data_IF_303477526749
#
_entry.id   IF_303477526749
#
_cell.length_a   1.000
_cell.length_b   1.000
_cell.length_c   1.000
_cell.angle_alpha   90.00
_cell.angle_beta   90.00
_cell.angle_gamma   90.00
#
_symmetry.space_group_name_H-M   'P 1'
#
loop_
_entity.id
_entity.type
_entity.pdbx_description
1 polymer ?
#
# COMPACT_ATOMS: atom_id res chain seq x y z
N UNK A 1 -25.08 24.20 6.95
CA UNK A 1 -25.43 22.88 7.11
C UNK A 1 -24.23 21.94 7.93
N UNK A 2 -22.68 22.80 7.27
CA UNK A 2 -21.73 21.42 8.42
C UNK A 2 -21.80 22.51 9.62
N UNK A 3 -21.82 23.92 9.41
CA UNK A 3 -21.76 24.68 11.18
C UNK A 3 -22.81 24.67 11.58
N UNK A 4 -24.18 24.03 11.08
CA UNK A 4 -25.47 23.96 11.95
C UNK A 4 -25.73 22.76 12.58
N UNK A 5 -24.72 22.07 12.79
CA UNK A 5 -24.68 20.71 13.66
C UNK A 5 -25.75 19.55 13.36
N UNK A 6 -26.13 20.06 11.78
CA UNK A 6 -26.83 18.71 11.25
C UNK A 6 -26.24 17.52 10.67
N UNK A 7 -26.66 16.32 11.31
CA UNK A 7 -25.83 15.05 10.44
C UNK A 7 -26.30 14.91 9.26
N UNK A 8 -24.92 15.00 8.59
CA UNK A 8 -24.96 14.80 6.99
C UNK A 8 -24.29 13.46 6.85
N UNK A 9 -24.87 12.69 6.26
CA UNK A 9 -23.87 11.65 5.53
C UNK A 9 -22.77 12.25 4.16
N UNK A 10 -21.64 12.24 3.81
CA UNK A 10 -21.05 12.83 2.86
C UNK A 10 -21.29 11.24 1.71
N UNK A 11 -21.79 10.89 0.59
CA UNK A 11 -22.06 10.27 -0.19
C UNK A 11 -21.27 10.35 -1.08
N UNK A 12 -19.83 9.97 -1.86
CA UNK A 12 -19.74 10.29 -2.97
C UNK A 12 -18.01 10.89 -2.48
N UNK A 13 -17.25 11.32 -1.38
CA UNK A 13 -15.96 11.56 -0.88
C UNK A 13 -15.34 10.60 -1.57
N UNK A 14 -13.68 10.81 -1.36
CA UNK A 14 -12.74 9.79 -1.12
C UNK A 14 -12.95 8.65 -0.06
N UNK A 15 -13.23 7.22 -1.40
CA UNK A 15 -13.17 6.15 -0.89
C UNK A 15 -12.63 5.66 0.02
N UNK A 16 -13.01 5.18 1.37
CA UNK A 16 -12.54 4.92 2.59
C UNK A 16 -11.37 3.23 2.10
N UNK A 17 -11.43 2.49 1.68
CA UNK A 17 -10.45 1.73 0.73
C UNK A 17 -9.21 2.55 -0.44
N UNK A 18 -9.42 4.02 -0.66
CA UNK A 18 -8.62 4.28 -1.43
C UNK A 18 -7.51 5.58 -0.50
N UNK A 19 -7.58 5.36 0.60
CA UNK A 19 -6.93 5.89 1.74
C UNK A 19 -5.98 4.99 1.99
N UNK A 20 -4.59 5.86 1.34
CA UNK A 20 -3.23 5.72 1.57
C UNK A 20 -3.16 4.49 2.90
N UNK A 21 -3.45 4.48 3.72
CA UNK A 21 -3.34 3.90 5.28
C UNK A 21 -3.49 2.39 4.83
N UNK A 22 -4.96 2.10 4.63
CA UNK A 22 -5.82 1.34 4.34
C UNK A 22 -5.26 0.47 3.50
N UNK A 23 -5.03 0.93 2.28
CA UNK A 23 -3.78 0.29 0.82
C UNK A 23 -2.60 -0.32 1.55
N UNK A 24 -2.03 0.31 2.59
CA UNK A 24 -0.83 0.13 2.69
C UNK A 24 -1.04 -1.30 4.05
N UNK A 25 -1.95 -1.32 4.47
CA UNK A 25 -2.22 -2.58 5.73
C UNK A 25 -2.87 -3.92 4.95
N UNK A 26 -3.76 -3.30 3.68
CA UNK A 26 -4.27 -4.37 3.28
C UNK A 26 -2.96 -4.73 2.74
N UNK A 27 -1.76 -4.30 2.00
CA UNK A 27 -0.78 -4.58 1.14
C UNK A 27 0.18 -5.80 1.90
N UNK A 28 0.04 -5.38 3.40
CA UNK A 28 0.78 -6.34 4.49
C UNK A 28 0.04 -7.74 4.09
N UNK A 29 -1.49 -7.56 4.59
CA UNK A 29 -1.93 -8.71 4.67
C UNK A 29 -2.02 -9.52 3.10
N UNK A 30 -2.33 -8.82 2.12
CA UNK A 30 -1.74 -9.75 1.18
C UNK A 30 -0.44 -10.44 0.96
N UNK A 31 0.66 -10.00 1.69
CA UNK A 31 1.87 -10.74 1.17
C UNK A 31 2.11 -11.52 2.26
N UNK A 32 1.33 -11.53 3.82
CA UNK A 32 0.95 -12.45 4.48
C UNK A 32 0.63 -13.76 4.01
N UNK A 33 -0.26 -13.56 2.78
CA UNK A 33 -1.54 -14.47 2.22
C UNK A 33 -0.45 -15.08 1.05
N UNK A 34 0.51 -14.31 0.16
CA UNK A 34 0.87 -14.51 -1.22
C UNK A 34 2.21 -14.26 -0.87
N UNK A 35 3.30 -14.29 -0.31
CA UNK A 35 4.76 -13.94 -0.50
C UNK A 35 5.08 -13.76 -1.72
N UNK A 36 4.70 -14.01 -2.93
CA UNK A 36 5.40 -13.74 -3.80
C UNK A 36 4.34 -12.83 -5.04
N UNK A 37 3.45 -11.52 -4.09
CA UNK A 37 3.27 -10.41 -4.75
C UNK A 37 4.00 -9.13 -4.55
N UNK A 38 4.66 -9.03 -6.28
CA UNK A 38 5.45 -8.00 -6.23
C UNK A 38 5.54 -6.47 -6.22
N UNK A 39 3.79 -6.61 -7.21
CA UNK A 39 3.45 -5.29 -6.70
C UNK A 39 3.11 -4.85 -5.38
N UNK A 40 2.45 -5.37 -4.23
CA UNK A 40 2.23 -4.97 -2.98
C UNK A 40 3.33 -5.22 -2.23
N UNK A 41 4.34 -5.83 -2.49
CA UNK A 41 5.75 -5.94 -2.04
C UNK A 41 6.26 -4.63 -2.24
N UNK A 42 6.37 -3.71 -3.43
CA UNK A 42 7.06 -2.66 -3.52
C UNK A 42 6.31 -1.42 -3.24
N UNK A 43 4.71 -1.40 -2.56
CA UNK A 43 3.84 -0.45 -1.98
C UNK A 43 4.88 -0.27 -0.95
N UNK A 44 4.93 -1.60 -0.08
CA UNK A 44 4.81 -1.66 1.63
C UNK A 44 6.52 -1.52 1.86
N UNK A 45 7.04 -1.70 1.21
CA UNK A 45 8.48 -2.74 1.71
C UNK A 45 9.14 -0.94 2.12
N UNK A 46 8.75 0.18 1.78
CA UNK A 46 9.13 1.10 2.34
C UNK A 46 8.30 2.17 3.24
N UNK A 47 7.10 1.39 4.33
CA UNK A 47 6.37 2.10 4.80
C UNK A 47 6.06 0.79 5.92
N UNK A 48 6.61 1.28 7.25
CA UNK A 48 7.63 2.39 7.62
C UNK A 48 8.82 2.37 6.99
N UNK A 49 9.62 3.94 6.83
CA UNK A 49 10.57 3.86 5.98
C UNK A 49 11.98 2.93 6.95
N UNK A 50 12.53 1.88 5.53
CA UNK A 50 13.24 1.30 5.96
C UNK A 50 14.58 1.64 5.83
N UNK A 51 14.77 2.56 5.03
CA UNK A 51 16.19 2.68 4.11
C UNK A 51 16.36 2.08 2.78
N UNK A 52 15.70 1.07 2.42
CA UNK A 52 15.92 0.61 0.85
C UNK A 52 15.53 1.70 -0.25
N UNK A 53 16.67 1.95 -0.72
CA UNK A 53 16.82 2.66 -1.71
C UNK A 53 16.19 1.60 -3.49
N UNK A 54 15.68 2.54 -4.49
CA UNK A 54 15.25 1.95 -5.28
C UNK A 54 16.24 1.43 -6.44
N UNK A 55 16.99 1.76 -6.14
CA UNK A 55 18.35 0.82 -7.00
C UNK A 55 18.90 -0.74 -5.72
N UNK A 56 18.37 -0.63 -5.12
CA UNK A 56 18.40 -2.30 -4.25
C UNK A 56 17.20 -2.64 -4.54
N UNK A 57 16.06 -2.26 -4.41
CA UNK A 57 15.12 -2.95 -4.89
C UNK A 57 14.86 -3.71 -6.36
N UNK A 58 15.29 -2.35 -7.33
CA UNK A 58 15.15 -3.08 -8.71
C UNK A 58 16.12 -4.36 -8.82
N UNK A 59 17.38 -4.15 -8.38
CA UNK A 59 18.28 -5.41 -8.06
C UNK A 59 17.89 -6.65 -7.66
N UNK A 60 17.06 -6.58 -6.56
CA UNK A 60 16.56 -7.53 -6.36
C UNK A 60 15.40 -8.13 -7.23
N UNK A 61 14.43 -7.20 -7.37
CA UNK A 61 13.41 -7.83 -8.32
C UNK A 61 14.40 -8.63 -9.66
N UNK A 62 15.30 -7.78 -10.56
CA UNK A 62 15.98 -8.44 -11.71
C UNK A 62 16.73 -9.58 -11.07
N UNK A 63 17.29 -10.05 -9.42
CA UNK A 63 17.64 -11.08 -9.05
C UNK A 63 16.92 -12.11 -9.31
N UNK A 64 15.80 -11.74 -9.09
CA UNK A 64 14.55 -12.67 -8.51
C UNK A 64 13.84 -13.48 -9.96
N UNK A 65 13.95 -12.51 -10.73
CA UNK A 65 13.38 -13.05 -12.18
C UNK A 65 14.73 -14.15 -12.99
N UNK A 66 15.61 -13.36 -12.55
CA UNK A 66 17.10 -14.33 -13.22
C UNK A 66 17.00 -15.73 -12.89
N UNK A 67 16.10 -16.20 -11.28
CA UNK A 67 16.55 -16.85 -10.85
C UNK A 67 15.32 -18.40 -10.91
N UNK A 68 14.25 -17.78 -11.87
CA UNK A 68 12.97 -18.34 -11.79
C UNK A 68 13.47 -18.98 -13.27
#
# INVERSE_FOLDING_TARGET
>A
MIQQGIQYRLVGGVRFYQRREIKDVMGYMHLIHNPQDEVNLTRVINVPPRGIGAKSLKDFINWCHKKK
#
